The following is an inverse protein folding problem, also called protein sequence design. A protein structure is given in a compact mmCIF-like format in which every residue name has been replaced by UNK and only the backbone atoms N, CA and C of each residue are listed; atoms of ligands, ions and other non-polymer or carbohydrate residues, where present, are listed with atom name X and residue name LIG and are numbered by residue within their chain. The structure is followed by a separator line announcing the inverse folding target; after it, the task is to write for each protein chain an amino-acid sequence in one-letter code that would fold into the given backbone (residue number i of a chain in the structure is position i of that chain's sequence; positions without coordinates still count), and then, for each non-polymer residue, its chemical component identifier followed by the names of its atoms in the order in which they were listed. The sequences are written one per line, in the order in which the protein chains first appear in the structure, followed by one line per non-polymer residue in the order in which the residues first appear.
data_IF_957360524177
#
_entry.id   IF_957360524177
#
_cell.length_a   1.000
_cell.length_b   1.000
_cell.length_c   1.000
_cell.angle_alpha   90.00
_cell.angle_beta   90.00
_cell.angle_gamma   90.00
#
_symmetry.space_group_name_H-M   'P 1'
#
loop_
_entity.id
_entity.type
_entity.pdbx_description
1 polymer ?
#
# COMPACT_ATOMS: atom_id res chain seq x y z
N UNK A 1 -29.63 20.13 -1.82
CA UNK A 1 -30.25 21.22 -0.59
C UNK A 1 -30.74 20.19 0.60
N UNK A 2 -29.34 19.36 1.19
CA UNK A 2 -29.66 18.54 2.24
C UNK A 2 -28.62 18.32 3.23
N UNK A 3 -27.40 19.13 3.26
CA UNK A 3 -26.26 19.17 4.10
C UNK A 3 -26.31 19.87 5.35
N UNK A 4 -27.75 21.12 5.70
CA UNK A 4 -27.41 22.30 6.44
C UNK A 4 -28.46 21.48 7.60
N UNK A 5 -29.39 20.16 7.14
CA UNK A 5 -29.85 19.17 8.01
C UNK A 5 -29.08 18.34 9.21
N UNK A 6 -27.75 18.56 9.09
CA UNK A 6 -27.27 17.56 9.66
C UNK A 6 -26.50 17.88 10.75
N UNK A 7 -26.44 19.17 11.19
CA UNK A 7 -25.53 19.83 12.03
C UNK A 7 -25.88 21.13 13.02
N UNK A 8 -27.28 21.87 12.79
CA UNK A 8 -28.14 22.19 13.22
C UNK A 8 -28.94 21.89 14.39
N UNK A 9 -29.84 20.61 14.68
CA UNK A 9 -31.28 20.75 14.96
C UNK A 9 -30.91 20.74 16.70
N UNK A 10 -30.27 19.92 17.16
CA UNK A 10 -30.17 19.81 18.50
C UNK A 10 -29.93 21.54 18.91
N UNK A 11 -28.77 22.40 17.97
CA UNK A 11 -28.80 23.92 18.94
C UNK A 11 -30.22 24.33 18.50
N UNK A 12 -30.41 24.41 17.51
CA UNK A 12 -32.30 24.91 17.43
C UNK A 12 -33.35 24.37 17.81
N UNK A 13 -33.62 22.97 18.14
CA UNK A 13 -34.54 22.70 19.22
C UNK A 13 -34.24 23.05 20.63
N UNK A 14 -32.54 23.02 21.19
CA UNK A 14 -32.41 23.84 22.61
C UNK A 14 -32.89 25.60 22.30
N UNK A 15 -33.01 25.89 21.12
CA UNK A 15 -33.41 27.15 21.14
C UNK A 15 -34.84 27.38 21.12
N UNK A 16 -35.70 26.68 20.09
CA UNK A 16 -36.57 26.75 19.97
C UNK A 16 -37.92 26.76 21.34
N UNK A 17 -37.03 25.24 22.62
CA UNK A 17 -37.69 25.01 23.38
C UNK A 17 -37.19 25.84 24.67
N UNK A 18 -36.07 26.38 24.24
CA UNK A 18 -35.99 27.50 25.37
C UNK A 18 -36.53 28.94 25.28
N UNK A 19 -37.21 29.34 24.56
CA UNK A 19 -37.48 30.38 24.26
C UNK A 19 -39.21 29.88 24.01
N UNK A 20 -39.94 28.76 24.17
CA UNK A 20 -40.93 28.50 24.29
C UNK A 20 -41.34 28.55 25.93
N UNK A 21 -40.39 27.74 26.62
CA UNK A 21 -40.29 27.52 27.86
C UNK A 21 -40.43 28.73 28.69
N UNK A 22 -39.52 29.82 28.51
CA UNK A 22 -39.67 31.27 28.54
C UNK A 22 -41.23 31.46 28.38
N UNK A 23 -41.37 31.71 27.33
CA UNK A 23 -42.98 32.29 27.20
C UNK A 23 -44.53 31.70 28.21
N UNK A 24 -43.84 30.40 28.24
CA UNK A 24 -45.18 29.49 28.66
C UNK A 24 -45.00 29.62 30.46
N UNK A 25 -43.30 29.92 30.91
CA UNK A 25 -43.08 30.07 32.68
C UNK A 25 -42.93 28.74 32.51
N UNK A 26 -42.70 27.98 31.93
CA UNK A 26 -42.13 25.96 32.55
C UNK A 26 -41.31 26.24 33.75
N UNK A 27 -41.33 25.77 34.80
CA UNK A 27 -40.28 25.83 35.90
C UNK A 27 -39.17 24.84 35.21
N UNK A 28 -37.97 25.51 35.46
CA UNK A 28 -36.42 25.35 35.11
C UNK A 28 -36.10 24.18 35.81
N UNK A 29 -36.83 22.89 37.07
CA UNK A 29 -36.59 22.04 37.05
C UNK A 29 -36.91 20.73 35.92
N UNK A 30 -37.91 20.74 35.05
CA UNK A 30 -38.53 20.67 33.62
C UNK A 30 -38.06 20.66 32.73
N UNK A 31 -37.31 21.97 32.48
CA UNK A 31 -36.52 22.25 31.10
C UNK A 31 -35.48 22.04 31.03
N UNK A 32 -34.40 22.09 32.26
CA UNK A 32 -32.87 21.73 32.04
C UNK A 32 -32.60 20.29 31.85
N UNK A 33 -33.30 19.47 32.84
CA UNK A 33 -33.45 17.76 32.65
C UNK A 33 -33.57 17.52 30.89
N UNK A 34 -34.70 18.34 29.91
CA UNK A 34 -35.15 18.03 28.89
C UNK A 34 -33.99 18.78 27.92
N UNK A 35 -33.45 19.84 27.97
CA UNK A 35 -32.11 20.26 27.13
C UNK A 35 -31.13 19.16 27.22
N UNK A 36 -31.10 18.81 28.46
CA UNK A 36 -29.96 17.99 28.57
C UNK A 36 -29.87 16.71 28.10
N UNK A 37 -31.14 16.15 28.06
CA UNK A 37 -31.20 14.90 27.00
C UNK A 37 -30.98 15.39 25.57
N UNK A 38 -31.27 16.46 25.52
CA UNK A 38 -31.42 17.11 23.19
C UNK A 38 -30.00 17.06 23.07
N UNK A 39 -29.69 17.61 24.06
CA UNK A 39 -27.62 17.90 24.03
C UNK A 39 -27.42 16.66 24.00
N UNK A 40 -27.46 15.62 24.70
CA UNK A 40 -26.62 14.46 24.51
C UNK A 40 -26.79 13.85 23.23
N UNK A 41 -27.91 13.72 23.41
CA UNK A 41 -28.81 13.15 22.29
C UNK A 41 -28.16 13.54 20.28
N UNK A 42 -27.73 14.68 21.02
CA UNK A 42 -27.49 15.64 19.98
C UNK A 42 -25.75 15.42 19.28
N UNK A 43 -25.23 15.15 21.02
CA UNK A 43 -23.46 15.07 21.09
C UNK A 43 -23.21 13.55 20.53
N UNK A 44 -23.86 13.05 20.34
CA UNK A 44 -23.69 11.04 19.95
C UNK A 44 -24.02 11.13 18.66
N UNK A 45 -24.94 11.36 17.81
CA UNK A 45 -25.98 11.86 16.64
C UNK A 45 -24.39 12.54 16.01
N UNK A 46 -23.47 13.74 16.56
CA UNK A 46 -22.39 14.27 16.22
C UNK A 46 -21.00 13.54 16.12
N UNK A 47 -20.80 12.30 17.05
CA UNK A 47 -20.25 11.38 17.20
C UNK A 47 -20.42 10.53 16.20
N UNK A 48 -21.75 9.71 16.10
CA UNK A 48 -21.76 9.23 14.86
C UNK A 48 -21.42 9.55 13.40
N UNK A 49 -22.00 10.40 12.83
CA UNK A 49 -21.46 11.16 11.95
C UNK A 49 -19.88 11.51 11.87
N UNK A 50 -19.50 11.93 12.38
CA UNK A 50 -18.34 12.15 12.11
C UNK A 50 -17.30 11.07 12.06
N UNK A 51 -18.14 9.81 12.74
CA UNK A 51 -17.03 8.69 12.25
C UNK A 51 -17.69 7.77 10.53
N UNK A 52 -18.88 8.32 10.71
CA UNK A 52 -19.47 7.88 9.20
C UNK A 52 -18.80 8.42 7.99
N UNK A 53 -18.11 10.61 7.98
CA UNK A 53 -17.21 10.74 7.64
C UNK A 53 -16.01 9.92 7.01
N UNK A 54 -15.56 9.60 8.58
CA UNK A 54 -14.11 9.20 8.44
C UNK A 54 -13.86 8.11 7.59
N UNK A 55 -14.96 7.01 8.00
CA UNK A 55 -15.11 5.67 7.05
C UNK A 55 -15.02 5.85 5.51
N UNK A 56 -16.13 6.99 5.16
CA UNK A 56 -15.84 7.69 4.17
C UNK A 56 -15.14 7.65 3.15
N UNK A 57 -14.52 8.36 4.20
CA UNK A 57 -12.60 9.04 3.16
C UNK A 57 -11.59 7.53 3.50
N UNK A 58 -11.99 6.98 4.37
CA UNK A 58 -11.48 5.99 4.27
C UNK A 58 -11.06 4.81 3.26
N UNK A 59 -12.47 4.49 2.79
CA UNK A 59 -13.37 3.82 1.91
C UNK A 59 -12.81 4.59 0.43
N UNK A 60 -12.78 5.21 -0.02
CA UNK A 60 -12.20 5.72 -0.90
C UNK A 60 -10.91 5.77 -1.12
N UNK A 61 -10.12 6.33 0.09
CA UNK A 61 -8.58 5.46 0.06
C UNK A 61 -8.41 4.25 -0.30
N UNK A 62 -8.76 3.44 -0.05
CA UNK A 62 -8.73 1.95 -0.21
C UNK A 62 -9.59 1.65 -1.92
N UNK A 63 -10.63 2.39 -1.72
CA UNK A 63 -10.48 2.26 -3.59
C UNK A 63 -9.30 2.94 -4.65
N UNK A 64 -9.16 4.36 -3.95
CA UNK A 64 -7.46 4.92 -4.78
C UNK A 64 -6.18 3.89 -4.63
N UNK A 65 -5.97 3.27 -3.62
CA UNK A 65 -4.89 2.02 -3.19
C UNK A 65 -5.29 1.25 -4.40
N UNK A 66 -6.80 0.31 -4.15
CA UNK A 66 -6.66 -0.91 -5.13
C UNK A 66 -7.00 -1.07 -6.57
N UNK A 67 -7.19 0.40 -7.20
CA UNK A 67 -7.47 0.48 -8.45
C UNK A 67 -5.74 1.05 -8.87
N UNK A 68 -5.55 2.23 -8.18
CA UNK A 68 -3.56 2.04 -8.21
C UNK A 68 -2.74 1.09 -8.87
N UNK A 69 -2.81 0.25 -7.51
CA UNK A 69 -2.60 -1.50 -7.61
C UNK A 69 -2.61 -2.12 -8.97
N UNK A 70 -4.24 -2.15 -9.24
CA UNK A 70 -4.57 -2.90 -10.21
C UNK A 70 -4.04 -2.54 -11.72
N UNK A 71 -3.98 -0.82 -11.83
CA UNK A 71 -3.58 -0.58 -13.02
C UNK A 71 -1.94 -0.59 -13.36
N UNK A 72 -0.73 -0.64 -12.41
CA UNK A 72 0.38 -0.75 -12.17
C UNK A 72 1.35 -1.73 -12.00
N UNK A 73 0.19 -2.68 -11.39
CA UNK A 73 1.63 -3.60 -11.20
C UNK A 73 0.50 -5.21 -11.55
N UNK A 74 -0.70 -5.34 -12.46
CA UNK A 74 -1.52 -6.19 -13.31
C UNK A 74 -1.89 -5.78 -14.32
N UNK A 75 -2.26 -6.70 -15.23
CA UNK A 75 -2.15 -7.20 -16.44
C UNK A 75 -1.49 -6.69 -17.33
N UNK A 76 -1.61 -5.93 -18.00
CA UNK A 76 -0.63 -5.67 -19.42
C UNK A 76 0.26 -4.50 -18.94
N UNK A 77 0.48 -3.91 -17.37
CA UNK A 77 1.21 -2.82 -17.34
C UNK A 77 2.33 -3.64 -17.61
N UNK A 78 3.51 -2.69 -18.38
CA UNK A 78 4.86 -2.74 -18.19
C UNK A 78 5.79 -2.91 -17.49
N UNK A 79 5.44 -2.02 -16.28
CA UNK A 79 5.96 -1.66 -15.33
C UNK A 79 5.55 -3.09 -14.01
N UNK A 80 4.95 -4.07 -14.38
CA UNK A 80 4.86 -5.06 -13.63
C UNK A 80 5.73 -6.63 -13.33
N UNK A 81 5.71 -6.99 -12.50
CA UNK A 81 6.53 -8.40 -12.34
C UNK A 81 6.83 -9.04 -12.91
N UNK A 82 5.36 -9.58 -13.62
CA UNK A 82 5.29 -10.56 -14.50
C UNK A 82 6.07 -9.67 -16.08
N UNK A 83 5.80 -8.60 -16.54
CA UNK A 83 6.05 -8.62 -17.87
C UNK A 83 7.60 -8.44 -17.63
N UNK A 84 8.35 -7.96 -16.60
CA UNK A 84 9.77 -7.41 -16.34
C UNK A 84 10.33 -9.68 -16.20
N UNK A 85 9.55 -10.16 -15.39
CA UNK A 85 9.95 -12.12 -15.79
C UNK A 85 9.89 -12.69 -17.16
N UNK A 86 8.82 -11.87 -18.11
CA UNK A 86 8.60 -12.59 -19.23
C UNK A 86 10.45 -12.14 -20.12
N UNK A 87 11.18 -10.71 -19.37
CA UNK A 87 12.37 -10.47 -20.48
C UNK A 87 13.29 -11.64 -19.76
N UNK A 88 13.34 -12.50 -19.34
CA UNK A 88 13.95 -13.73 -18.79
C UNK A 88 14.55 -14.52 -19.29
N UNK A 89 13.54 -14.51 -20.85
CA UNK A 89 12.94 -15.25 -21.70
C UNK A 89 14.56 -14.73 -22.81
N UNK A 90 14.84 -13.45 -22.58
CA UNK A 90 16.07 -13.31 -23.59
C UNK A 90 17.20 -13.55 -23.14
N UNK A 91 17.64 -13.85 -21.57
CA UNK A 91 18.58 -15.10 -21.10
C UNK A 91 18.69 -16.56 -21.38
N UNK A 92 19.93 -17.36 -21.88
CA UNK A 92 19.68 -18.38 -22.32
C UNK A 92 20.11 -19.57 -21.20
N UNK A 93 18.76 -19.58 -20.78
CA UNK A 93 18.93 -20.23 -19.24
C UNK A 93 17.63 -21.32 -19.09
N UNK A 94 17.86 -21.99 -19.52
CA UNK A 94 16.43 -23.35 -19.41
C UNK A 94 15.84 -23.32 -17.92
N UNK A 95 16.64 -23.41 -16.99
CA UNK A 95 15.94 -23.56 -15.76
C UNK A 95 14.97 -22.13 -15.31
N UNK A 96 15.97 -20.89 -15.64
CA UNK A 96 14.47 -19.56 -16.09
C UNK A 96 13.68 -19.71 -16.60
N UNK A 97 13.90 -20.33 -17.78
CA UNK A 97 12.56 -19.94 -18.92
C UNK A 97 11.34 -21.14 -17.57
N UNK A 98 11.60 -22.42 -17.21
CA UNK A 98 10.51 -22.92 -16.55
C UNK A 98 9.87 -22.24 -15.45
N UNK A 99 10.71 -21.89 -14.86
CA UNK A 99 10.18 -20.88 -13.55
C UNK A 99 9.57 -19.78 -14.65
N UNK A 100 9.68 -18.96 -15.10
CA UNK A 100 9.03 -17.90 -15.73
C UNK A 100 7.05 -18.70 -16.64
N UNK A 101 7.89 -19.74 -16.96
CA UNK A 101 6.29 -20.32 -17.88
C UNK A 101 5.63 -20.62 -16.97
N UNK A 102 6.10 -21.01 -15.38
CA UNK A 102 5.16 -21.35 -14.09
C UNK A 102 4.81 -19.87 -13.73
N UNK A 103 4.99 -18.51 -13.98
CA UNK A 103 4.61 -17.39 -13.69
C UNK A 103 3.63 -16.57 -14.03
N UNK A 104 3.36 -17.36 -15.55
CA UNK A 104 3.00 -17.06 -16.92
C UNK A 104 1.06 -17.43 -15.82
N UNK A 105 0.93 -18.71 -15.51
CA UNK A 105 -0.33 -19.17 -15.09
C UNK A 105 -0.73 -18.24 -13.75
N UNK A 106 0.37 -18.04 -12.74
CA UNK A 106 0.17 -17.06 -12.06
C UNK A 106 -0.47 -15.80 -12.07
N UNK A 107 0.00 -15.16 -13.21
CA UNK A 107 0.14 -13.78 -13.69
C UNK A 107 -1.17 -13.95 -13.93
N UNK A 108 -1.93 -14.88 -14.78
CA UNK A 108 -3.26 -15.15 -14.88
C UNK A 108 -4.49 -15.32 -13.73
N UNK A 109 -3.98 -16.14 -12.91
CA UNK A 109 -5.40 -16.04 -11.67
C UNK A 109 -4.97 -14.96 -10.86
N UNK A 110 -3.61 -14.20 -10.52
CA UNK A 110 -3.54 -12.97 -10.14
C UNK A 110 -4.05 -11.53 -10.42
N UNK A 111 -4.16 -11.66 -12.34
CA UNK A 111 -5.34 -10.86 -12.64
C UNK A 111 -6.65 -10.98 -12.67
N UNK A 112 -7.05 -11.99 -12.51
CA UNK A 112 -8.46 -12.01 -12.96
C UNK A 112 -9.08 -11.65 -10.95
N UNK A 113 -7.92 -12.41 -10.18
CA UNK A 113 -8.52 -12.27 -8.60
C UNK A 113 -8.86 -10.67 -8.46
N UNK A 114 -7.73 -9.85 -9.18
CA UNK A 114 -7.27 -8.44 -9.07
C UNK A 114 -8.55 -7.78 -9.60
N UNK A 115 -8.89 -7.70 -10.75
CA UNK A 115 -10.11 -7.67 -11.63
C UNK A 115 -11.27 -8.01 -11.03
N UNK A 116 -11.62 -8.75 -10.21
CA UNK A 116 -12.85 -8.92 -9.59
C UNK A 116 -13.01 -8.80 -8.34
N UNK A 117 -11.75 -8.25 -7.59
CA UNK A 117 -11.85 -8.28 -6.21
C UNK A 117 -11.92 -5.90 -6.66
N UNK A 118 -11.69 -5.40 -7.51
CA UNK A 118 -11.93 -3.98 -8.04
C UNK A 118 -13.62 -4.24 -8.06
N UNK A 119 -13.94 -5.36 -9.07
CA UNK A 119 -15.26 -4.90 -9.45
C UNK A 119 -16.52 -5.05 -8.15
N UNK A 120 -16.09 -6.42 -7.11
CA UNK A 120 -16.95 -6.29 -6.45
C UNK A 120 -16.82 -5.05 -5.33
N UNK A 121 -15.43 -4.53 -4.88
CA UNK A 121 -15.22 -3.26 -4.18
C UNK A 121 -16.45 -2.14 -4.40
N UNK A 122 -16.08 -1.82 -6.07
CA UNK A 122 -16.70 -0.54 -6.59
C UNK A 122 -18.39 -0.82 -6.29
N UNK A 123 -18.74 -2.03 -6.70
CA UNK A 123 -20.02 -2.64 -6.99
C UNK A 123 -20.30 -2.40 -5.24
N UNK A 124 -19.74 -2.69 -4.00
CA UNK A 124 -20.51 -2.40 -2.88
C UNK A 124 -20.20 -1.65 -2.23
N UNK A 125 -19.35 -0.27 -2.41
CA UNK A 125 -19.03 0.93 -2.90
C UNK A 125 -20.33 1.60 -3.13
N UNK A 126 -21.11 0.87 -4.20
CA UNK A 126 -22.27 2.23 -4.38
C UNK A 126 -23.33 1.80 -4.14
N UNK A 127 -23.34 0.59 -3.35
CA UNK A 127 -24.48 0.40 -2.55
C UNK A 127 -24.74 0.70 -0.75
N UNK A 128 -23.72 1.33 -0.55
CA UNK A 128 -23.56 1.62 0.66
C UNK A 128 -23.15 0.91 1.86
N UNK A 129 -22.80 -0.42 1.50
CA UNK A 129 -22.71 -1.73 2.60
C UNK A 129 -21.22 -1.27 2.07
N UNK A 130 -20.40 -0.91 2.18
CA UNK A 130 -18.75 -0.82 1.94
C UNK A 130 -18.35 -0.98 3.38
N UNK A 131 -18.73 -0.07 4.54
CA UNK A 131 -18.45 -0.28 5.69
C UNK A 131 -18.69 -1.13 6.76
N UNK A 132 -19.41 -2.63 6.06
CA UNK A 132 -19.37 -3.39 6.88
C UNK A 132 -18.52 -4.30 6.17
N UNK A 133 -18.06 -4.15 4.98
CA UNK A 133 -17.01 -5.03 4.41
C UNK A 133 -15.60 -4.53 4.14
N UNK A 134 -15.29 -3.24 4.93
CA UNK A 134 -14.21 -2.87 4.75
C UNK A 134 -12.94 -3.61 5.21
N UNK A 135 -13.36 -4.57 6.40
CA UNK A 135 -12.28 -4.97 6.97
C UNK A 135 -12.05 -6.03 5.77
N UNK A 136 -12.42 -6.80 5.00
CA UNK A 136 -12.63 -7.87 4.37
C UNK A 136 -11.98 -7.50 3.33
N UNK A 137 -12.23 -5.89 2.77
CA UNK A 137 -11.60 -5.66 1.53
C UNK A 137 -10.17 -5.16 1.82
N UNK A 138 -9.96 -4.82 3.14
CA UNK A 138 -8.50 -4.67 3.44
C UNK A 138 -7.78 -5.73 3.73
N UNK A 139 -8.29 -6.90 4.08
CA UNK A 139 -7.52 -8.12 4.16
C UNK A 139 -7.56 -9.30 2.92
N UNK A 140 -8.18 -8.64 2.22
CA UNK A 140 -8.07 -9.46 0.45
C UNK A 140 -6.92 -8.57 -0.19
N UNK A 141 -7.00 -6.97 -0.19
CA UNK A 141 -5.90 -6.19 -0.65
C UNK A 141 -4.92 -6.35 -0.54
N UNK A 142 -4.95 -6.75 0.97
CA UNK A 142 -3.13 -7.14 1.78
C UNK A 142 -2.62 -8.04 1.27
N UNK A 143 -3.61 -9.19 1.20
CA UNK A 143 -2.88 -10.84 0.77
C UNK A 143 -2.46 -10.75 -0.73
N UNK A 144 -3.17 -9.77 -1.72
CA UNK A 144 -3.03 -9.29 -2.90
C UNK A 144 -1.70 -8.98 -3.02
N UNK A 145 -0.72 -8.18 -2.53
CA UNK A 145 0.07 -7.30 -1.81
C UNK A 145 1.18 -8.41 -1.39
N UNK A 146 0.61 -9.01 -0.39
CA UNK A 146 1.79 -10.10 -0.13
C UNK A 146 2.07 -11.12 -0.83
N UNK A 147 1.29 -11.72 -1.86
CA UNK A 147 1.41 -12.81 -2.88
C UNK A 147 2.23 -11.79 -3.81
N UNK A 148 1.96 -10.43 -4.07
CA UNK A 148 2.60 -9.39 -5.42
C UNK A 148 4.01 -9.51 -4.62
N UNK A 149 4.54 -9.48 -3.91
CA UNK A 149 5.74 -9.40 -3.13
C UNK A 149 6.55 -10.55 -3.35
N UNK A 150 6.06 -11.86 -2.94
CA UNK A 150 6.46 -13.05 -2.96
C UNK A 150 7.35 -13.38 -4.46
N UNK A 151 6.48 -12.96 -5.73
CA UNK A 151 6.96 -12.99 -6.72
C UNK A 151 8.26 -11.95 -7.21
N UNK A 152 8.28 -10.67 -6.50
CA UNK A 152 9.10 -9.72 -6.29
C UNK A 152 10.57 -10.25 -5.45
N UNK A 153 10.16 -10.70 -4.34
CA UNK A 153 11.40 -11.63 -3.69
C UNK A 153 11.86 -12.89 -4.42
N UNK A 154 11.21 -13.75 -5.03
CA UNK A 154 11.52 -15.05 -5.88
C UNK A 154 12.47 -14.33 -7.32
N UNK A 155 12.18 -13.11 -7.89
CA UNK A 155 12.88 -12.62 -8.84
C UNK A 155 14.36 -12.02 -8.19
N UNK A 156 13.80 -11.39 -7.06
CA UNK A 156 15.42 -10.98 -6.70
C UNK A 156 16.29 -11.72 -6.08
N UNK A 157 15.48 -12.97 -5.70
CA UNK A 157 16.59 -14.10 -5.33
C UNK A 157 17.29 -14.71 -6.24
N UNK A 158 16.46 -14.81 -7.95
CA UNK A 158 17.10 -15.24 -9.29
C UNK A 158 18.16 -14.53 -9.62
N UNK A 159 17.88 -13.02 -9.80
CA UNK A 159 18.44 -12.54 -10.06
C UNK A 159 19.92 -11.90 -9.42
N UNK A 160 19.79 -12.14 -7.80
CA UNK A 160 21.64 -12.46 -7.23
C UNK A 160 22.13 -13.63 -7.67
N UNK A 161 21.38 -14.34 -7.60
CA UNK A 161 22.50 -15.47 -8.43
C UNK A 161 22.70 -16.07 -9.88
N UNK A 162 22.26 -15.33 -10.72
CA UNK A 162 21.95 -15.56 -12.48
C UNK A 162 22.22 -13.95 -13.26
N UNK A 163 23.34 -13.95 -14.26
CA UNK A 163 23.57 -12.81 -14.91
C UNK A 163 22.79 -12.54 -15.69
N UNK A 164 21.51 -11.60 -15.25
CA UNK A 164 20.41 -11.03 -16.02
C UNK A 164 21.13 -9.51 -16.86
N UNK A 165 20.45 -9.58 -18.10
CA UNK A 165 20.98 -8.24 -19.14
C UNK A 165 20.70 -6.63 -17.85
N UNK A 166 21.41 -6.14 -18.26
CA UNK A 166 21.58 -5.25 -17.16
C UNK A 166 19.88 -4.10 -17.70
N UNK A 167 19.48 -3.84 -18.90
CA UNK A 167 18.01 -3.17 -19.15
C UNK A 167 16.70 -4.08 -17.87
N UNK A 168 17.21 -5.29 -17.76
CA UNK A 168 15.60 -5.95 -17.22
C UNK A 168 16.16 -5.98 -15.59
N UNK A 169 17.43 -5.78 -14.74
CA UNK A 169 17.95 -4.81 -13.46
C UNK A 169 17.06 -3.93 -13.45
N UNK A 170 17.58 -2.88 -14.65
CA UNK A 170 16.81 -1.28 -14.44
C UNK A 170 15.35 -1.66 -14.42
N UNK A 171 15.06 -1.89 -15.14
CA UNK A 171 12.90 -2.18 -14.95
C UNK A 171 12.74 -2.79 -13.81
N UNK A 172 13.11 -3.44 -13.19
CA UNK A 172 13.09 -3.97 -11.89
C UNK A 172 13.60 -3.32 -11.03
N UNK A 173 14.31 -2.61 -10.54
CA UNK A 173 14.05 -1.08 -9.68
C UNK A 173 14.10 -0.38 -10.03
N UNK A 174 13.54 0.46 -11.25
CA UNK A 174 12.16 1.28 -11.11
C UNK A 174 10.63 0.27 -10.51
N UNK A 175 10.73 -0.76 -11.07
CA UNK A 175 9.34 -1.29 -10.06
C UNK A 175 9.84 -1.40 -8.42
N UNK A 176 10.52 -1.84 -8.33
CA UNK A 176 11.32 -1.45 -6.60
C UNK A 176 10.50 -0.09 -5.68
N UNK A 177 10.98 0.26 -6.35
CA UNK A 177 11.00 2.05 -6.04
C UNK A 177 9.33 2.06 -6.13
N UNK A 178 8.83 2.09 -7.30
CA UNK A 178 7.37 2.24 -7.39
C UNK A 178 6.34 1.15 -6.40
N UNK A 179 7.00 0.12 -6.29
CA UNK A 179 6.07 -0.82 -5.50
C UNK A 179 6.03 -0.24 -3.65
N UNK A 180 7.64 0.03 -3.71
CA UNK A 180 8.13 0.56 -2.38
C UNK A 180 6.86 1.93 -1.57
N UNK A 181 7.03 2.82 -3.10
CA UNK A 181 5.97 4.03 -2.08
C UNK A 181 4.97 3.50 -3.08
N UNK A 182 4.63 2.60 -3.39
CA UNK A 182 2.60 1.95 -2.70
C UNK A 182 2.54 1.72 -1.41
N UNK A 183 3.89 0.80 -1.05
CA UNK A 183 3.63 0.04 0.25
C UNK A 183 3.47 1.29 1.29
N UNK A 184 3.99 1.84 1.09
CA UNK A 184 4.20 3.22 2.13
C UNK A 184 3.02 3.86 2.22
N UNK A 185 2.41 3.86 1.32
CA UNK A 185 0.67 4.99 1.12
C UNK A 185 -0.05 3.83 1.41
N UNK A 186 0.07 2.65 1.50
CA UNK A 186 -0.79 1.37 1.63
C UNK A 186 -0.30 1.15 3.68
N UNK A 187 0.61 1.27 4.00
CA UNK A 187 0.20 1.46 5.39
C UNK A 187 -0.04 2.65 6.05
N UNK A 188 0.37 3.33 5.69
CA UNK A 188 -0.26 4.88 6.36
C UNK A 188 -2.24 4.87 6.30
N UNK A 189 -2.78 4.15 5.16
CA UNK A 189 -4.16 4.34 4.48
C UNK A 189 -4.27 3.35 5.15
N UNK A 190 -3.92 1.57 6.01
CA UNK A 190 -4.22 0.88 6.82
C UNK A 190 -4.26 1.79 8.23
N UNK A 191 -3.24 2.48 8.84
CA UNK A 191 -3.20 3.03 10.29
C UNK A 191 -4.42 4.16 10.36
N UNK A 192 -4.83 4.87 9.10
CA UNK A 192 -6.02 5.81 9.86
C UNK A 192 -7.38 5.01 9.03
N UNK A 193 -7.31 4.02 8.80
CA UNK A 193 -8.32 2.98 8.83
C UNK A 193 -8.54 2.82 10.13
N UNK A 194 -7.76 2.58 10.86
CA UNK A 194 -7.54 1.92 12.47
C UNK A 194 -7.84 2.48 13.32
N UNK A 195 -7.56 3.87 13.42
CA UNK A 195 -7.78 4.94 13.79
C UNK A 195 -9.66 5.48 13.33
N UNK A 196 -10.47 5.72 12.29
CA UNK A 196 -11.39 5.51 12.03
C UNK A 196 -12.60 4.44 12.11
N UNK A 197 -11.74 3.57 12.43
CA UNK A 197 -13.37 1.95 12.53
C UNK A 197 -13.09 1.60 14.27
N UNK A 198 -11.63 2.30 15.05
CA UNK A 198 -11.78 1.42 15.95
C UNK A 198 -11.66 -0.23 16.39
N UNK A 199 -10.68 -0.41 14.87
CA UNK A 199 -10.91 -2.28 14.39
C UNK A 199 -9.38 -2.88 15.50
N UNK A 200 -10.21 -3.70 16.21
CA UNK A 200 -8.38 -4.58 16.57
C UNK A 200 -7.81 -5.12 15.39
N UNK A 201 -7.95 -4.22 13.99
CA UNK A 201 -6.80 -4.31 12.52
C UNK A 201 -5.94 -4.28 13.33
N UNK A 202 -4.55 -5.41 13.10
CA UNK A 202 -3.13 -5.03 13.67
C UNK A 202 -2.94 -4.68 12.17
N UNK A 203 -1.91 -3.85 12.07
CA UNK A 203 -1.19 -3.07 10.81
C UNK A 203 -0.50 -4.56 10.34
N UNK A 204 -0.83 -4.55 9.13
CA UNK A 204 -0.17 -5.86 8.62
C UNK A 204 1.36 -5.57 8.34
N UNK A 205 1.85 -6.62 8.42
CA UNK A 205 3.44 -6.88 8.25
C UNK A 205 3.76 -6.36 6.68
N UNK A 206 3.63 -5.50 6.01
CA UNK A 206 3.91 -5.22 4.71
C UNK A 206 5.31 -4.93 4.37
N UNK A 207 5.77 -5.77 3.09
CA UNK A 207 7.47 -6.22 2.97
C UNK A 207 8.01 -5.11 1.98
N UNK A 208 8.85 -4.49 1.95
CA UNK A 208 9.62 -3.63 1.28
C UNK A 208 10.30 -4.62 -0.13
N UNK A 209 10.09 -4.48 -1.21
CA UNK A 209 11.08 -4.68 -1.89
C UNK A 209 12.85 -4.41 -2.15
N UNK A 210 13.78 -5.30 -2.83
CA UNK A 210 15.12 -5.15 -2.39
C UNK A 210 15.72 -4.80 -3.96
N UNK A 211 16.63 -3.76 -4.11
CA UNK A 211 16.57 -3.66 -5.70
C UNK A 211 18.06 -4.67 -5.79
N UNK A 212 18.47 -4.47 -7.19
CA UNK A 212 19.38 -5.57 -7.59
C UNK A 212 20.52 -4.80 -8.12
N UNK A 213 21.94 -4.77 -7.08
CA UNK A 213 22.63 -4.38 -7.74
C UNK A 213 23.81 -4.21 -8.90
N UNK A 214 23.55 -3.25 -9.55
CA UNK A 214 24.11 -3.66 -10.75
C UNK A 214 25.55 -3.05 -11.19
N UNK A 215 25.94 -4.07 -11.73
CA UNK A 215 27.71 -4.82 -11.70
C UNK A 215 28.39 -4.94 -10.73
N UNK A 216 28.70 -6.31 -11.04
CA UNK A 216 29.69 -7.15 -10.67
C UNK A 216 31.05 -6.72 -11.52
N UNK A 217 31.90 -6.23 -11.00
CA UNK A 217 33.06 -5.64 -11.98
C UNK A 217 33.86 -6.38 -12.22
N UNK A 218 34.60 -6.93 -13.53
CA UNK A 218 35.03 -7.83 -13.74
C UNK A 218 36.02 -8.38 -12.87
N UNK A 219 36.01 -9.79 -12.65
CA UNK A 219 36.93 -10.42 -12.07
C UNK A 219 38.44 -9.58 -12.67
N UNK A 220 39.40 -8.93 -12.28
CA UNK A 220 40.25 -8.17 -12.52
C UNK A 220 41.81 -9.63 -12.49
N UNK A 221 41.94 -10.13 -13.71
CA UNK A 221 42.93 -11.05 -13.76
C UNK A 221 44.15 -11.04 -12.89
N UNK A 222 44.67 -11.59 -11.84
CA UNK A 222 45.31 -11.28 -10.87
C UNK A 222 46.56 -11.65 -12.14
N UNK A 223 47.52 -10.99 -13.01
CA UNK A 223 48.74 -10.88 -13.53
C UNK A 223 49.60 -11.54 -12.58
N UNK A 224 50.09 -12.21 -12.21
CA UNK A 224 51.20 -12.71 -11.70
C UNK A 224 52.52 -11.74 -12.41
N UNK A 225 53.71 -10.43 -12.16
CA UNK A 225 54.36 -10.37 -12.35
C UNK A 225 54.70 -9.42 -11.32
N UNK A 226 55.64 -10.27 -11.19
CA UNK A 226 57.45 -10.14 -10.96
C UNK A 226 57.47 -8.58 -10.29
N UNK A 227 58.50 -8.94 -9.00
CA UNK A 227 59.57 -8.00 -8.14
C UNK A 227 60.28 -7.45 -9.05
N UNK A 228 60.71 -6.06 -8.80
CA UNK A 228 61.21 -5.80 -9.41
C UNK A 228 63.03 -6.28 -9.02
N UNK A 229 64.37 -6.13 -9.67
CA UNK A 229 65.27 -6.27 -9.29
C UNK A 229 65.66 -5.05 -8.13
N UNK A 230 66.62 -5.59 -7.07
CA UNK A 230 67.13 -4.20 -6.13
C UNK A 230 68.55 -4.30 -7.16
N UNK A 231 68.68 -2.11 -7.37
CA UNK A 231 69.81 -1.55 -7.66
C UNK A 231 71.04 -1.77 -6.38
N UNK A 232 72.05 -3.14 -6.29
CA UNK A 232 73.15 -2.37 -5.36
C UNK A 232 74.36 -1.92 -6.12
N UNK A 233 74.65 -0.77 -5.72
CA UNK A 233 75.45 0.07 -6.60
C UNK A 233 75.66 1.08 -5.51
N UNK A 234 76.58 0.50 -4.72
CA UNK A 234 77.79 1.28 -3.16
C UNK A 234 79.48 1.04 -3.49
N UNK A 235 79.78 2.11 -4.39
CA UNK A 235 81.33 1.43 -4.23
C UNK A 235 81.71 1.94 -2.74
N UNK A 236 82.54 1.06 -2.01
CA UNK A 236 83.82 1.25 -0.96
C UNK A 236 84.80 0.39 -0.95
N UNK A 237 85.63 1.73 -0.82
CA UNK A 237 87.26 0.97 -0.84
C UNK A 237 88.09 0.09 0.08
N UNK A 238 89.22 -0.49 -0.46
CA UNK A 238 90.35 -0.48 0.63
C UNK A 238 90.66 -2.26 1.10
N UNK A 239 91.62 -2.89 0.74
CA UNK A 239 92.61 -3.80 1.26
C UNK A 239 92.45 -5.14 1.53
#
# INVERSE_FOLDING_TARGET
MTTVVSWGWSPILITALAVVAVLREWPITVVAPLLGVILAAGLVVAVIRAREKKLEQATLRLKQLAGYFNRRFTGNASLSIFAIIDGLFKVDNPQLWDWARACDMAQRVFNTWSESFITRMESDIRVRGFSVYLRTYLNELWLMNNHYFEFMEQFYEIGAKVEILAETIDQYNRLVMEYNGFVDNFRDSIADLKKAAQTEIEPPSVNLARELSGVKPPRATQDKETKPPQTSQGLGYYQ
#
